data_IF_933168815586
#
_entry.id   IF_933168815586
#
_cell.length_a   1.000
_cell.length_b   1.000
_cell.length_c   1.000
_cell.angle_alpha   90.00
_cell.angle_beta   90.00
_cell.angle_gamma   90.00
#
_symmetry.space_group_name_H-M   'P 1'
#
loop_
_entity.id
_entity.type
_entity.pdbx_description
1 polymer ?
#
# COMPACT_ATOMS: atom_id res chain seq x y z
N UNK A 1 -4.01 -23.03 -14.55
CA UNK A 1 -4.01 -21.61 -15.34
C UNK A 1 -5.09 -20.35 -14.44
N UNK A 2 -6.09 -21.02 -13.57
CA UNK A 2 -7.13 -20.62 -13.14
C UNK A 2 -7.11 -19.41 -12.03
N UNK A 3 -6.05 -19.99 -10.94
CA UNK A 3 -6.16 -19.38 -9.81
C UNK A 3 -4.94 -18.02 -10.03
N UNK A 4 -4.04 -17.94 -10.89
CA UNK A 4 -3.27 -16.73 -11.58
C UNK A 4 -4.08 -15.76 -11.62
N UNK A 5 -5.17 -15.97 -12.61
CA UNK A 5 -5.96 -15.05 -13.36
C UNK A 5 -7.27 -14.66 -12.08
N UNK A 6 -7.65 -15.42 -11.09
CA UNK A 6 -8.07 -15.31 -9.90
C UNK A 6 -8.03 -13.85 -9.13
N UNK A 7 -6.12 -13.90 -8.97
CA UNK A 7 -5.66 -13.53 -8.11
C UNK A 7 -5.29 -12.39 -8.71
N UNK A 8 -4.93 -11.91 -10.12
CA UNK A 8 -5.11 -10.57 -10.66
C UNK A 8 -6.60 -10.28 -10.67
N UNK A 9 -7.65 -10.38 -10.72
CA UNK A 9 -9.21 -9.67 -10.57
C UNK A 9 -9.21 -9.45 -9.77
N UNK A 10 -8.97 -10.37 -8.66
CA UNK A 10 -9.24 -9.87 -6.91
C UNK A 10 -8.08 -8.64 -6.80
N UNK A 11 -6.47 -8.45 -7.30
CA UNK A 11 -5.99 -7.45 -7.00
C UNK A 11 -6.47 -6.64 -7.81
N UNK A 12 -7.08 -6.50 -8.79
CA UNK A 12 -8.24 -5.20 -9.68
C UNK A 12 -9.34 -4.49 -8.87
N UNK A 13 -9.63 -5.50 -8.43
CA UNK A 13 -11.15 -5.11 -7.59
C UNK A 13 -10.90 -4.50 -6.00
N UNK A 14 -9.67 -4.99 -5.59
CA UNK A 14 -9.13 -4.52 -4.51
C UNK A 14 -8.17 -3.17 -4.53
N UNK A 15 -7.31 -2.99 -5.71
CA UNK A 15 -7.13 -1.75 -6.20
C UNK A 15 -8.29 -0.99 -6.45
N UNK A 16 -9.15 -0.92 -7.13
CA UNK A 16 -10.57 -0.77 -7.31
C UNK A 16 -11.41 0.19 -6.09
N UNK A 17 -10.81 -0.35 -4.80
CA UNK A 17 -11.53 -0.02 -3.65
C UNK A 17 -10.93 0.86 -2.43
N UNK A 18 -9.63 0.00 -2.60
CA UNK A 18 -8.83 0.46 -1.44
C UNK A 18 -6.98 1.15 -2.00
N UNK A 19 -7.18 1.49 -3.03
CA UNK A 19 -5.58 2.38 -2.31
C UNK A 19 -6.07 3.92 -1.82
N UNK A 20 -6.16 3.63 -0.71
CA UNK A 20 -6.07 4.84 0.41
C UNK A 20 -4.58 3.82 1.17
N UNK A 21 -3.90 4.36 0.86
CA UNK A 21 -2.28 3.49 2.00
C UNK A 21 -2.37 3.79 3.34
N UNK A 22 -2.44 2.10 3.74
CA UNK A 22 -2.57 1.44 4.47
C UNK A 22 -2.09 2.68 5.78
N UNK A 23 -0.87 3.57 5.70
CA UNK A 23 -0.16 4.37 6.01
C UNK A 23 -0.61 5.85 5.77
N UNK A 24 -0.46 6.85 6.11
CA UNK A 24 -0.59 8.27 5.83
C UNK A 24 0.74 8.75 5.37
N UNK A 25 1.28 10.14 4.59
CA UNK A 25 2.23 10.11 5.10
C UNK A 25 3.30 11.01 6.29
N UNK A 26 2.24 11.73 6.79
CA UNK A 26 2.25 12.05 8.24
C UNK A 26 2.69 10.94 9.70
N UNK A 27 1.61 10.04 9.24
CA UNK A 27 2.38 8.98 10.45
C UNK A 27 3.74 7.87 9.88
N UNK A 28 3.78 7.69 8.24
CA UNK A 28 5.27 7.47 8.08
C UNK A 28 6.49 8.18 8.63
N UNK A 29 6.18 9.75 8.65
CA UNK A 29 7.16 10.40 9.28
C UNK A 29 7.77 10.59 10.52
N UNK A 30 6.39 10.66 10.95
CA UNK A 30 6.35 9.96 12.62
C UNK A 30 7.14 9.16 13.12
N UNK A 31 7.15 7.72 12.69
CA UNK A 31 7.39 6.71 12.69
C UNK A 31 9.37 7.08 12.47
N UNK A 32 9.23 7.77 11.31
CA UNK A 32 10.91 7.57 11.21
C UNK A 32 11.48 8.56 11.74
N UNK A 33 10.43 9.73 12.54
CA UNK A 33 11.55 10.61 13.13
C UNK A 33 11.99 9.97 14.93
N UNK A 34 10.61 8.74 15.19
CA UNK A 34 11.24 8.10 16.53
C UNK A 34 12.04 6.92 16.03
N UNK A 35 11.88 6.95 15.19
CA UNK A 35 13.47 6.33 14.90
C UNK A 35 14.53 6.42 14.61
N UNK A 36 15.08 8.06 14.30
CA UNK A 36 16.02 8.63 14.70
C UNK A 36 15.94 9.16 16.08
N UNK A 37 14.88 9.52 16.52
CA UNK A 37 15.17 9.90 18.17
C UNK A 37 16.27 8.81 19.10
N UNK A 38 15.52 7.66 18.79
CA UNK A 38 15.82 6.21 19.73
C UNK A 38 16.64 5.72 18.94
N UNK A 39 17.83 5.96 18.34
CA UNK A 39 18.97 5.46 18.19
C UNK A 39 19.05 4.23 16.91
N UNK A 40 18.18 5.00 16.05
CA UNK A 40 18.14 3.45 15.36
C UNK A 40 17.63 1.83 14.75
N UNK A 41 16.78 1.95 16.53
CA UNK A 41 17.13 0.83 16.83
C UNK A 41 15.47 0.09 16.31
N UNK A 42 15.34 -1.09 15.39
CA UNK A 42 14.44 -1.39 14.94
C UNK A 42 13.45 -2.40 15.90
N UNK A 43 13.98 -3.23 16.50
CA UNK A 43 12.74 -3.54 17.49
C UNK A 43 12.26 -2.86 17.85
N UNK A 44 12.65 -2.20 18.76
CA UNK A 44 11.73 -0.50 19.64
C UNK A 44 10.87 -0.29 18.51
N UNK A 45 10.95 0.00 17.44
CA UNK A 45 10.06 0.92 16.66
C UNK A 45 8.73 -0.14 16.46
N UNK A 46 9.29 -1.02 15.83
CA UNK A 46 8.44 -2.45 15.08
C UNK A 46 7.18 -2.80 16.05
N UNK A 47 8.08 -2.75 17.65
CA UNK A 47 6.81 -3.23 18.92
C UNK A 47 6.15 -2.16 19.32
N UNK A 48 6.42 -0.85 19.23
CA UNK A 48 6.07 0.42 19.69
C UNK A 48 4.84 0.67 18.56
N UNK A 49 5.20 0.76 17.58
CA UNK A 49 3.97 1.25 16.11
C UNK A 49 3.32 -0.42 15.89
N UNK A 50 3.33 -1.83 16.61
CA UNK A 50 2.93 -2.90 15.46
C UNK A 50 3.86 -2.78 14.16
N UNK A 51 4.74 -2.66 13.92
CA UNK A 51 5.08 -2.64 12.15
C UNK A 51 5.34 -3.77 12.12
N UNK A 52 5.74 -4.50 10.88
CA UNK A 52 6.05 -5.56 10.55
C UNK A 52 7.80 -4.72 10.30
N UNK A 53 8.73 -5.84 10.28
CA UNK A 53 10.29 -5.20 10.48
C UNK A 53 10.18 -5.03 8.66
N UNK A 54 9.59 -5.61 7.85
CA UNK A 54 9.89 -5.36 6.24
C UNK A 54 9.41 -3.67 5.96
N UNK A 55 7.95 -3.65 6.32
CA UNK A 55 7.21 -2.24 6.18
C UNK A 55 8.35 -0.98 6.43
N UNK A 56 9.07 -1.33 7.80
CA UNK A 56 9.74 -0.45 8.60
C UNK A 56 10.63 -0.11 7.43
N UNK A 57 11.61 -1.21 7.46
CA UNK A 57 12.60 -1.42 6.54
C UNK A 57 12.87 0.01 5.14
N UNK A 58 11.65 -0.98 4.66
CA UNK A 58 11.61 -0.39 3.40
C UNK A 58 11.34 1.06 3.51
N UNK A 59 10.69 1.77 4.19
CA UNK A 59 10.22 3.11 4.56
C UNK A 59 11.42 3.66 4.85
N UNK A 60 12.13 3.10 5.72
CA UNK A 60 13.89 3.86 6.04
C UNK A 60 15.16 3.72 4.94
N UNK A 61 14.44 3.00 4.10
CA UNK A 61 15.28 2.93 2.94
C UNK A 61 14.88 3.82 1.91
N UNK A 62 13.12 4.04 1.87
CA UNK A 62 12.82 5.29 0.99
C UNK A 62 13.14 6.66 1.67
N UNK A 63 12.97 6.84 2.88
CA UNK A 63 13.40 7.81 3.46
C UNK A 63 15.25 8.51 3.07
N UNK A 64 15.79 7.17 3.32
CA UNK A 64 17.13 7.44 2.93
C UNK A 64 17.53 7.96 1.66
N UNK A 65 17.00 7.65 0.79
CA UNK A 65 17.04 7.95 -0.51
C UNK A 65 16.53 9.13 -0.64
N UNK A 66 15.22 9.24 -0.73
CA UNK A 66 14.36 10.47 -0.95
C UNK A 66 13.74 11.46 0.24
N UNK A 67 14.15 11.22 1.63
CA UNK A 67 13.60 12.29 2.25
C UNK A 67 12.28 12.03 2.63
N UNK A 68 11.35 13.00 2.55
CA UNK A 68 10.08 13.11 3.04
C UNK A 68 9.46 12.61 1.59
N UNK A 69 9.69 13.14 0.29
CA UNK A 69 9.11 12.56 -0.36
C UNK A 69 9.01 11.21 -0.94
N UNK A 70 10.40 10.19 -0.55
CA UNK A 70 10.45 8.50 -0.19
C UNK A 70 9.24 8.59 0.24
N UNK A 71 9.06 8.70 0.99
CA UNK A 71 7.49 8.40 2.11
C UNK A 71 6.46 9.23 1.97
N UNK A 72 5.94 9.84 0.78
CA UNK A 72 4.75 10.20 0.10
C UNK A 72 3.59 9.09 -0.42
N UNK A 73 2.52 8.87 -0.25
CA UNK A 73 1.90 8.25 -1.08
C UNK A 73 1.85 8.05 -1.55
N UNK A 74 2.38 7.60 -3.05
CA UNK A 74 2.29 7.28 -4.36
C UNK A 74 0.82 6.88 -5.19
N UNK A 75 -0.30 7.81 -4.53
CA UNK A 75 -1.98 7.77 -4.81
C UNK A 75 -2.40 8.53 -5.65
N UNK A 76 -1.80 8.47 -6.75
CA UNK A 76 -2.77 9.05 -8.08
C UNK A 76 -3.91 8.27 -7.65
N UNK A 77 -4.69 9.09 -6.92
CA UNK A 77 -6.37 7.71 -7.13
C UNK A 77 -6.60 7.59 -9.01
N UNK A 78 -6.85 6.01 -9.10
CA UNK A 78 -7.04 5.93 -10.07
C UNK A 78 -8.76 6.26 -10.38
N UNK A 79 -9.24 7.04 -11.10
CA UNK A 79 -10.16 7.45 -10.81
C UNK A 79 -10.63 6.50 -11.92
N UNK A 80 -11.23 5.07 -11.47
CA UNK A 80 -11.84 4.31 -12.69
C UNK A 80 -13.62 5.14 -12.75
N UNK A 81 -13.63 5.15 -14.05
CA UNK A 81 -15.25 5.64 -14.37
C UNK A 81 -16.29 4.28 -14.04
N UNK A 82 -17.16 5.17 -13.40
CA UNK A 82 -18.83 4.33 -13.14
C UNK A 82 -18.82 3.17 -14.23
N UNK A 83 -18.72 3.44 -15.27
CA UNK A 83 -18.94 2.10 -16.34
C UNK A 83 -17.63 1.20 -16.32
N UNK A 84 -16.32 1.71 -15.80
CA UNK A 84 -15.08 0.45 -15.92
C UNK A 84 -15.67 0.10 -14.54
N UNK A 85 -16.29 0.22 -13.48
CA UNK A 85 -16.07 -0.49 -11.96
C UNK A 85 -17.36 -1.30 -12.42
N UNK A 86 -19.01 -0.99 -13.15
CA UNK A 86 -19.77 -1.82 -13.78
C UNK A 86 -19.73 -3.02 -14.29
N UNK A 87 -18.25 -2.58 -15.34
CA UNK A 87 -18.29 -3.75 -16.18
C UNK A 87 -17.61 -5.17 -15.80
N UNK A 88 -16.10 -4.50 -14.86
CA UNK A 88 -15.92 -5.43 -13.61
C UNK A 88 -16.49 -6.30 -13.06
N UNK A 89 -17.64 -5.49 -11.88
CA UNK A 89 -18.67 -6.69 -11.40
C UNK A 89 -19.54 -7.62 -12.29
N UNK A 90 -19.64 -6.91 -13.49
CA UNK A 90 -20.48 -7.92 -13.92
C UNK A 90 -19.67 -8.59 -14.94
N UNK A 91 -18.73 -8.37 -15.06
CA UNK A 91 -17.64 -10.05 -15.55
C UNK A 91 -17.61 -10.57 -14.31
N UNK A 92 -17.21 -10.23 -12.98
CA UNK A 92 -16.83 -11.10 -11.78
C UNK A 92 -18.46 -12.11 -11.99
N UNK A 93 -19.24 -11.52 -11.94
CA UNK A 93 -20.91 -11.86 -11.62
C UNK A 93 -21.26 -13.34 -12.60
N UNK A 94 -20.93 -13.05 -14.26
CA UNK A 94 -21.32 -14.05 -14.74
C UNK A 94 -19.94 -14.87 -15.43
N UNK A 95 -19.12 -15.15 -14.16
CA UNK A 95 -18.02 -15.81 -14.93
C UNK A 95 -17.63 -15.85 -16.16
N UNK A 96 -17.49 -14.66 -16.52
CA UNK A 96 -17.52 -14.16 -18.45
C UNK A 96 -15.75 -13.79 -18.36
N UNK A 97 -14.75 -14.85 -17.63
CA UNK A 97 -13.71 -14.60 -18.12
C UNK A 97 -12.78 -14.90 -18.84
N UNK A 98 -12.74 -14.79 -19.86
CA UNK A 98 -11.84 -15.20 -21.20
C UNK A 98 -10.14 -15.56 -20.69
#
# INVERSE_FOLDING_TARGET
MIKARYFYLYKLIVRCRFFIAKYNTLFKQQVIEFYIQNGKNYSLISKHFQLDSRTLRHWINQFNHSRINGLAVLGKTRNYSLKFKLNVIQTVKNGQFL
#
